data_IF_274134213829
#
_entry.id   IF_274134213829
#
_cell.length_a   1.000
_cell.length_b   1.000
_cell.length_c   1.000
_cell.angle_alpha   90.00
_cell.angle_beta   90.00
_cell.angle_gamma   90.00
#
_symmetry.space_group_name_H-M   'P 1'
#
loop_
_entity.id
_entity.type
_entity.pdbx_description
1 polymer ?
#
# COMPACT_ATOMS: atom_id res chain seq x y z
N UNK A 1 1.96 -20.13 14.89
CA UNK A 1 1.95 -19.59 13.02
C UNK A 1 3.19 -19.21 12.68
N UNK A 2 3.41 -19.58 11.74
CA UNK A 2 4.38 -19.77 10.77
C UNK A 2 4.69 -18.48 9.74
N UNK A 3 5.63 -17.48 10.06
CA UNK A 3 5.54 -16.27 8.89
C UNK A 3 5.85 -16.77 7.92
N UNK A 4 5.22 -16.25 6.46
CA UNK A 4 5.95 -16.40 5.34
C UNK A 4 6.85 -15.53 4.96
N UNK A 5 8.03 -15.88 3.91
CA UNK A 5 8.80 -15.35 3.44
C UNK A 5 8.82 -13.43 3.21
N UNK A 6 7.56 -13.74 2.24
CA UNK A 6 6.68 -12.11 2.08
C UNK A 6 6.19 -11.28 3.11
N UNK A 7 5.74 -12.02 4.25
CA UNK A 7 5.56 -11.24 5.54
C UNK A 7 6.90 -10.49 6.26
N UNK A 8 7.71 -11.51 6.75
CA UNK A 8 8.92 -11.66 6.96
C UNK A 8 9.91 -9.97 6.12
N UNK A 9 9.94 -9.91 5.01
CA UNK A 9 10.59 -9.13 4.53
C UNK A 9 9.54 -7.87 4.24
N UNK A 10 8.01 -7.51 4.54
CA UNK A 10 7.35 -6.97 4.44
C UNK A 10 7.51 -6.41 5.68
N UNK A 11 7.73 -6.69 6.81
CA UNK A 11 7.72 -6.40 8.72
C UNK A 11 9.22 -6.32 8.69
N UNK A 12 10.40 -6.51 8.07
CA UNK A 12 11.90 -5.60 7.43
C UNK A 12 11.91 -4.52 7.68
N UNK A 13 11.01 -4.57 5.89
CA UNK A 13 11.10 -2.93 5.68
C UNK A 13 10.53 -2.14 6.60
N UNK A 14 9.37 -2.47 6.86
CA UNK A 14 8.82 -1.48 8.13
C UNK A 14 9.54 -1.31 9.11
N UNK A 15 9.84 -2.18 9.79
CA UNK A 15 11.15 -1.92 11.25
C UNK A 15 12.07 -1.33 11.05
N UNK A 16 13.14 -1.14 9.66
CA UNK A 16 14.28 -0.91 9.41
C UNK A 16 14.32 -0.51 7.72
N UNK A 17 13.74 0.52 7.55
CA UNK A 17 13.55 1.22 6.05
C UNK A 17 15.03 1.40 5.51
N UNK A 18 15.40 0.99 4.80
CA UNK A 18 16.69 1.02 4.00
C UNK A 18 17.53 -0.35 4.37
N UNK A 19 16.83 -0.96 5.00
CA UNK A 19 17.67 -2.76 5.13
C UNK A 19 17.51 -3.07 4.16
N UNK A 20 18.98 -3.95 3.58
CA UNK A 20 19.55 -4.26 2.56
C UNK A 20 18.86 -6.10 3.18
N UNK A 21 18.27 -6.74 1.89
CA UNK A 21 18.32 -8.27 2.03
C UNK A 21 18.72 -9.17 0.96
N UNK A 22 20.02 -8.27 0.65
CA UNK A 22 21.16 -9.50 0.49
C UNK A 22 23.17 -9.19 1.29
N UNK A 23 23.00 -7.78 1.84
CA UNK A 23 24.19 -7.83 2.84
C UNK A 23 23.36 -7.85 4.08
N UNK A 24 22.33 -7.38 4.75
CA UNK A 24 22.21 -7.00 5.96
C UNK A 24 21.23 -8.35 6.91
N UNK A 25 20.00 -8.96 5.67
CA UNK A 25 20.13 -10.17 6.28
C UNK A 25 19.31 -11.16 5.10
N UNK A 26 20.02 -12.41 5.30
CA UNK A 26 18.87 -13.48 4.46
C UNK A 26 18.03 -13.57 5.23
N UNK A 27 16.77 -13.67 4.22
CA UNK A 27 15.47 -14.38 4.21
C UNK A 27 15.90 -16.18 3.24
N UNK A 28 15.55 -17.05 4.34
CA UNK A 28 15.61 -18.49 3.62
C UNK A 28 14.65 -19.12 3.76
N UNK A 29 13.91 -19.48 2.78
CA UNK A 29 12.48 -20.53 2.89
C UNK A 29 12.88 -22.05 2.75
N UNK A 30 12.66 -23.03 3.10
CA UNK A 30 12.26 -24.37 2.98
C UNK A 30 10.93 -24.79 2.10
N UNK A 31 11.31 -26.22 1.97
CA UNK A 31 10.06 -26.48 1.25
C UNK A 31 8.70 -27.02 2.07
N UNK A 32 8.75 -26.71 3.20
CA UNK A 32 7.95 -27.19 4.01
C UNK A 32 7.30 -25.38 5.09
N UNK A 33 7.27 -24.17 4.30
CA UNK A 33 7.29 -22.99 4.47
C UNK A 33 8.04 -22.49 5.44
N UNK A 34 8.92 -22.97 6.01
CA UNK A 34 9.16 -22.60 7.60
C UNK A 34 10.56 -21.34 6.93
N UNK A 35 10.46 -20.29 7.48
CA UNK A 35 11.36 -19.06 7.09
C UNK A 35 12.60 -19.28 8.43
N UNK A 36 13.94 -18.88 7.85
CA UNK A 36 14.96 -19.06 8.49
C UNK A 36 15.67 -17.18 7.94
N UNK A 37 15.84 -16.74 9.51
CA UNK A 37 16.74 -15.23 9.62
C UNK A 37 17.52 -14.83 9.54
N UNK A 38 18.56 -15.35 8.52
CA UNK A 38 19.81 -14.61 8.68
C UNK A 38 20.20 -13.43 9.01
N UNK A 39 20.53 -12.72 10.21
CA UNK A 39 20.72 -11.05 10.75
C UNK A 39 22.51 -10.98 10.19
N UNK A 40 22.88 -10.38 9.95
CA UNK A 40 24.17 -9.78 9.70
C UNK A 40 24.31 -8.27 10.49
N UNK A 41 23.01 -7.71 10.76
CA UNK A 41 23.68 -6.21 11.45
C UNK A 41 24.27 -6.21 12.41
N UNK A 42 24.25 -5.46 13.11
CA UNK A 42 25.04 -4.92 14.89
C UNK A 42 23.16 -4.87 15.29
N UNK A 43 23.51 -5.90 16.54
CA UNK A 43 21.98 -6.08 17.83
C UNK A 43 21.38 -7.42 17.30
N UNK A 44 19.95 -7.23 18.19
CA UNK A 44 18.83 -8.45 17.94
C UNK A 44 18.74 -8.80 16.59
N UNK A 45 18.26 -9.50 16.41
CA UNK A 45 17.42 -9.89 15.04
C UNK A 45 15.95 -9.77 15.66
N UNK A 46 15.08 -9.15 15.00
CA UNK A 46 13.76 -8.55 15.50
C UNK A 46 12.80 -10.00 15.86
N UNK A 47 12.18 -10.36 16.80
CA UNK A 47 11.52 -10.91 16.68
C UNK A 47 10.05 -11.51 15.79
N UNK A 48 9.91 -12.78 15.36
CA UNK A 48 8.13 -13.21 14.90
C UNK A 48 7.39 -12.11 15.09
N UNK A 49 6.91 -12.04 16.61
CA UNK A 49 5.80 -11.51 16.27
C UNK A 49 6.18 -9.76 16.56
N UNK A 50 7.27 -8.99 16.47
CA UNK A 50 7.50 -7.70 15.65
C UNK A 50 7.41 -8.09 14.21
N UNK A 51 8.21 -8.71 13.42
CA UNK A 51 8.01 -8.98 12.12
C UNK A 51 6.40 -9.02 12.01
N UNK A 52 5.32 -9.70 12.36
CA UNK A 52 4.17 -10.03 12.09
C UNK A 52 3.48 -8.54 12.18
N UNK A 53 3.41 -8.32 13.31
CA UNK A 53 3.18 -6.71 13.88
C UNK A 53 3.10 -5.77 12.37
N UNK A 54 4.43 -5.60 12.07
CA UNK A 54 5.37 -5.01 10.80
C UNK A 54 4.32 -4.92 10.05
N UNK A 55 4.49 -6.21 9.49
CA UNK A 55 3.90 -6.88 8.19
C UNK A 55 2.23 -6.82 8.08
N UNK A 56 1.78 -6.63 9.33
CA UNK A 56 0.32 -5.99 9.19
C UNK A 56 0.08 -4.89 8.46
N UNK A 57 0.82 -3.79 9.17
CA UNK A 57 1.10 -2.15 9.07
C UNK A 57 1.65 -2.22 7.67
N UNK A 58 2.74 -2.80 7.14
CA UNK A 58 3.09 -2.82 5.85
C UNK A 58 1.94 -3.36 5.06
N UNK A 59 1.10 -4.09 5.44
CA UNK A 59 -0.01 -4.72 3.95
C UNK A 59 -0.76 -3.41 4.14
N UNK A 60 -1.40 -2.61 5.27
CA UNK A 60 -2.87 -1.85 5.84
C UNK A 60 -2.46 -0.65 4.63
N UNK A 61 -0.76 -0.57 4.62
CA UNK A 61 -0.65 0.86 4.03
C UNK A 61 -0.19 0.29 2.85
N UNK A 62 -0.18 -0.37 2.32
CA UNK A 62 0.25 -1.04 0.52
C UNK A 62 -1.13 -0.95 0.51
N UNK A 63 -2.19 -1.57 0.63
CA UNK A 63 -4.09 -1.36 0.85
C UNK A 63 -4.36 -0.22 0.47
N UNK A 64 -4.00 0.58 1.20
CA UNK A 64 -4.41 2.59 1.11
C UNK A 64 -3.66 3.22 -0.21
N UNK A 65 -1.84 2.64 -0.19
CA UNK A 65 -1.60 3.06 -1.77
C UNK A 65 -2.53 2.64 -3.05
N UNK A 66 -2.80 1.23 -2.31
CA UNK A 66 -3.50 0.59 -4.06
C UNK A 66 -4.78 1.30 -4.29
N UNK A 67 -5.56 1.75 -3.02
CA UNK A 67 -7.11 2.56 -3.10
C UNK A 67 -6.29 3.67 -3.58
N UNK A 68 -5.52 4.39 -3.10
CA UNK A 68 -5.12 6.11 -3.64
C UNK A 68 -4.87 6.05 -5.60
N UNK A 69 -4.22 4.88 -5.97
CA UNK A 69 -4.14 4.37 -7.22
C UNK A 69 -5.07 4.42 -8.21
N UNK A 70 -6.22 3.46 -7.45
CA UNK A 70 -7.29 3.55 -8.06
C UNK A 70 -8.60 4.47 -8.32
N UNK A 71 -8.09 4.87 -7.10
CA UNK A 71 -9.32 6.41 -7.29
C UNK A 71 -8.38 7.48 -8.25
N UNK A 72 -7.40 7.61 -8.25
CA UNK A 72 -6.36 8.75 -9.43
C UNK A 72 -7.07 8.20 -11.05
N UNK A 73 -6.63 6.56 -11.19
CA UNK A 73 -7.40 6.02 -12.35
C UNK A 73 -9.06 6.39 -12.76
N UNK A 74 -9.73 6.60 -11.81
CA UNK A 74 -10.99 6.69 -11.78
C UNK A 74 -11.10 8.18 -12.38
N UNK A 75 -10.37 9.17 -11.22
CA UNK A 75 -10.42 10.81 -11.89
C UNK A 75 -10.12 10.88 -13.12
N UNK A 76 -8.99 10.31 -13.76
CA UNK A 76 -8.27 10.33 -15.03
C UNK A 76 -9.39 10.53 -16.12
N UNK A 77 -10.31 8.79 -15.71
CA UNK A 77 -11.48 8.60 -16.64
C UNK A 77 -12.11 9.77 -16.96
N UNK A 78 -12.73 10.22 -15.36
CA UNK A 78 -14.18 11.21 -15.42
C UNK A 78 -13.11 12.34 -16.11
N UNK A 79 -12.35 12.88 -15.81
CA UNK A 79 -11.42 14.52 -16.67
C UNK A 79 -12.21 13.89 -18.30
N UNK A 80 -11.44 13.32 -18.59
CA UNK A 80 -11.59 12.35 -20.09
C UNK A 80 -13.17 12.84 -20.43
N UNK A 81 -14.05 11.90 -19.65
CA UNK A 81 -15.47 12.08 -19.40
C UNK A 81 -15.54 13.44 -19.82
N UNK A 82 -15.63 14.45 -18.82
CA UNK A 82 -16.23 15.67 -19.10
C UNK A 82 -15.83 17.04 -19.65
N UNK A 83 -14.28 16.42 -21.04
CA UNK A 83 -13.66 17.12 -21.74
C UNK A 83 -14.76 16.57 -23.09
N UNK A 84 -15.39 15.66 -23.02
CA UNK A 84 -16.43 14.82 -24.17
C UNK A 84 -17.67 15.66 -23.70
N UNK A 85 -18.45 15.83 -22.55
CA UNK A 85 -19.48 16.07 -22.14
C UNK A 85 -19.28 17.94 -22.83
N UNK A 86 -18.29 18.13 -22.53
CA UNK A 86 -18.55 19.59 -22.53
C UNK A 86 -18.03 20.49 -23.76
N UNK A 87 -17.83 19.68 -24.83
CA UNK A 87 -17.52 19.43 -26.62
C UNK A 87 -18.93 18.62 -27.16
N UNK A 88 -19.91 18.29 -26.34
CA UNK A 88 -21.47 17.99 -26.50
C UNK A 88 -22.22 18.61 -26.11
N UNK A 89 -21.89 19.92 -25.13
CA UNK A 89 -22.95 20.61 -24.59
C UNK A 89 -23.96 20.09 -23.39
N UNK A 90 -23.54 18.85 -23.06
CA UNK A 90 -24.25 18.00 -22.59
C UNK A 90 -23.85 18.14 -21.13
N UNK A 91 -24.67 19.20 -20.50
CA UNK A 91 -24.69 19.86 -19.02
C UNK A 91 -25.24 18.98 -18.13
N UNK A 92 -25.97 18.02 -18.05
CA UNK A 92 -26.62 16.95 -17.89
C UNK A 92 -25.38 16.22 -16.79
N UNK A 93 -24.59 15.32 -18.26
CA UNK A 93 -23.80 14.70 -17.96
C UNK A 93 -22.39 15.74 -17.25
N UNK A 94 -22.31 17.02 -17.62
CA UNK A 94 -20.82 17.35 -16.86
C UNK A 94 -21.15 17.66 -15.54
N UNK A 95 -22.60 18.02 -14.92
CA UNK A 95 -22.86 18.18 -13.76
C UNK A 95 -22.57 16.75 -12.83
N UNK A 96 -22.95 15.68 -13.32
CA UNK A 96 -22.86 14.23 -13.03
C UNK A 96 -21.33 14.16 -12.84
N UNK A 97 -20.67 14.05 -13.66
CA UNK A 97 -19.56 14.00 -13.66
C UNK A 97 -18.32 14.87 -12.79
N UNK A 98 -18.80 16.03 -12.92
CA UNK A 98 -18.19 17.21 -11.81
C UNK A 98 -18.26 16.09 -10.08
N UNK A 99 -19.59 15.98 -9.59
CA UNK A 99 -19.69 15.15 -8.34
C UNK A 99 -19.39 14.01 -8.03
N UNK A 100 -18.87 13.02 -9.41
CA UNK A 100 -18.32 11.52 -8.80
C UNK A 100 -16.73 12.16 -8.69
N UNK A 101 -15.90 13.11 -9.19
CA UNK A 101 -14.89 13.63 -8.88
C UNK A 101 -14.36 13.92 -8.05
N UNK A 102 -15.87 14.79 -7.68
CA UNK A 102 -15.55 15.64 -6.01
C UNK A 102 -15.37 14.52 -4.98
N UNK A 103 -16.61 13.92 -5.18
CA UNK A 103 -16.54 12.80 -4.26
C UNK A 103 -15.36 11.89 -4.15
N UNK A 104 -14.91 11.41 -5.19
CA UNK A 104 -13.19 10.41 -5.20
C UNK A 104 -12.37 11.71 -4.83
N UNK A 105 -12.54 13.03 -4.97
CA UNK A 105 -11.41 13.67 -4.41
C UNK A 105 -11.48 13.59 -2.60
N UNK A 106 -12.95 13.90 -2.18
CA UNK A 106 -13.26 13.78 -1.10
C UNK A 106 -12.47 11.89 -0.39
N UNK A 107 -12.81 10.93 -0.43
CA UNK A 107 -12.40 9.79 -0.32
C UNK A 107 -10.80 9.46 -0.24
N UNK A 108 -10.09 10.26 -1.46
CA UNK A 108 -8.73 10.43 -1.89
C UNK A 108 -8.31 10.85 0.10
N UNK A 109 -8.73 12.00 0.09
CA UNK A 109 -8.49 12.90 1.17
C UNK A 109 -8.79 11.99 3.04
N UNK A 110 -9.85 11.47 2.44
CA UNK A 110 -10.18 10.68 3.56
C UNK A 110 -8.74 9.60 3.77
N UNK A 111 -8.59 8.59 2.85
CA UNK A 111 -7.58 8.00 2.78
C UNK A 111 -5.67 8.39 3.31
N UNK A 112 -5.83 9.63 2.92
CA UNK A 112 -4.56 10.49 3.12
C UNK A 112 -4.58 10.86 4.75
N UNK A 113 -5.58 11.39 5.34
CA UNK A 113 -5.58 11.78 6.52
C UNK A 113 -5.84 10.54 7.48
N UNK A 114 -6.23 9.00 7.11
CA UNK A 114 -6.62 8.38 7.86
C UNK A 114 -5.64 8.19 8.84
N UNK A 115 -5.79 7.70 10.64
CA UNK A 115 -4.68 7.26 11.27
C UNK A 115 -4.11 6.16 10.62
N UNK A 116 -2.38 6.57 10.73
CA UNK A 116 -1.50 5.23 10.15
C UNK A 116 -1.70 4.24 11.32
N UNK A 117 -1.86 2.60 10.66
CA UNK A 117 -2.21 1.85 11.19
C UNK A 117 -0.92 1.29 12.29
N UNK A 118 -0.50 2.05 13.48
CA UNK A 118 -0.08 1.77 14.70
C UNK A 118 0.04 0.55 14.79
#
# INVERSE_FOLDING_TARGET
MKLTPEQVVAGLRQLHPGIDLMSDVEVLADARGTVELRWHRDGPAPTEMALLAAAGVAQAQEAARRDLRECQALLDERAALLVRAQLTGNTVAEAEIKAEAQDLLTYMEELRNAPDPT
#
